data_IF_385370237462
#
_entry.id   IF_385370237462
#
_cell.length_a   1.000
_cell.length_b   1.000
_cell.length_c   1.000
_cell.angle_alpha   90.00
_cell.angle_beta   90.00
_cell.angle_gamma   90.00
#
_symmetry.space_group_name_H-M   'P 1'
#
loop_
_entity.id
_entity.type
_entity.pdbx_description
1 polymer ?
#
# COMPACT_ATOMS: atom_id res chain seq x y z
N UNK A 1 -0.86 3.82 10.31
CA UNK A 1 -0.86 4.92 11.02
C UNK A 1 0.65 4.61 11.50
N UNK A 2 1.19 5.88 11.41
CA UNK A 2 2.53 6.10 12.00
C UNK A 2 2.87 6.57 13.52
N UNK A 3 3.33 5.66 14.35
CA UNK A 3 3.85 5.88 15.62
C UNK A 3 5.65 6.63 15.61
N UNK A 4 5.78 7.41 16.41
CA UNK A 4 7.18 7.70 16.78
C UNK A 4 8.18 6.05 17.10
N UNK A 5 7.47 5.10 17.73
CA UNK A 5 8.69 4.01 17.16
C UNK A 5 8.32 2.92 16.27
N UNK A 6 7.54 3.64 15.08
CA UNK A 6 7.59 2.70 14.47
C UNK A 6 5.86 2.70 13.51
N UNK A 7 6.09 1.46 12.24
CA UNK A 7 4.14 1.34 11.99
C UNK A 7 3.82 0.65 13.03
N UNK A 8 2.15 0.99 12.75
CA UNK A 8 1.37 0.50 13.99
C UNK A 8 1.54 -1.53 13.15
N UNK A 9 1.24 -2.45 13.73
CA UNK A 9 1.22 -3.58 14.02
C UNK A 9 0.73 -4.03 12.99
N UNK A 10 -0.64 -3.67 12.32
CA UNK A 10 -1.90 -3.87 11.28
C UNK A 10 -0.60 -3.15 9.93
N UNK A 11 -0.25 -2.32 9.96
CA UNK A 11 0.41 -1.98 8.76
C UNK A 11 1.93 -2.64 8.75
N UNK A 12 2.32 -3.39 9.79
CA UNK A 12 3.38 -4.03 9.82
C UNK A 12 3.25 -5.44 9.11
N UNK A 13 2.09 -5.59 9.50
CA UNK A 13 1.55 -7.16 9.04
C UNK A 13 1.17 -7.34 7.09
N UNK A 14 0.80 -5.74 6.76
CA UNK A 14 0.39 -5.52 5.44
C UNK A 14 2.10 -5.55 4.94
N UNK A 15 3.11 -4.59 5.10
CA UNK A 15 4.35 -4.82 5.00
C UNK A 15 5.24 -5.81 4.74
N UNK A 16 5.15 -6.96 5.83
CA UNK A 16 5.39 -8.06 6.14
C UNK A 16 5.35 -8.93 4.64
N UNK A 17 3.87 -8.73 4.35
CA UNK A 17 2.61 -9.12 3.24
C UNK A 17 3.67 -8.63 1.64
N UNK A 18 3.91 -7.78 1.50
CA UNK A 18 4.70 -7.23 0.83
C UNK A 18 5.96 -7.39 0.10
N UNK A 19 7.10 -7.77 1.39
CA UNK A 19 8.07 -8.40 1.43
C UNK A 19 8.06 -9.76 0.84
N UNK A 20 6.94 -10.72 1.35
CA UNK A 20 6.49 -12.11 0.83
C UNK A 20 6.69 -11.67 -0.50
N UNK A 21 5.88 -10.92 -1.09
CA UNK A 21 5.01 -11.00 -2.31
C UNK A 21 6.38 -10.53 -3.46
N UNK A 22 7.22 -9.21 -2.61
CA UNK A 22 8.49 -8.78 -3.49
C UNK A 22 9.27 -10.23 -3.94
N UNK A 23 9.57 -11.44 -2.51
CA UNK A 23 10.61 -12.24 -2.92
C UNK A 23 10.12 -13.29 -3.95
N UNK A 24 9.14 -13.20 -4.29
CA UNK A 24 8.13 -14.47 -5.06
C UNK A 24 8.24 -13.61 -6.44
N UNK A 25 8.25 -12.20 -6.66
CA UNK A 25 8.29 -11.35 -7.78
C UNK A 25 9.20 -10.47 -8.26
N UNK A 26 10.43 -10.84 -8.40
CA UNK A 26 11.59 -9.85 -8.61
C UNK A 26 11.16 -8.61 -9.15
N UNK A 27 10.79 -8.60 -9.98
CA UNK A 27 10.33 -7.42 -10.96
C UNK A 27 9.56 -6.58 -10.22
N UNK A 28 8.56 -6.69 -9.82
CA UNK A 28 7.13 -6.20 -9.23
C UNK A 28 7.53 -4.70 -8.41
N UNK A 29 6.52 -3.64 -8.95
CA UNK A 29 7.24 -2.34 -8.27
C UNK A 29 5.95 -2.13 -7.66
N UNK A 30 6.31 -1.03 -6.06
CA UNK A 30 5.29 -1.23 -5.03
C UNK A 30 5.10 0.39 -5.36
N UNK A 31 3.59 0.70 -4.61
CA UNK A 31 3.55 2.55 -4.57
C UNK A 31 3.24 2.07 -3.19
N UNK A 32 3.96 2.74 -2.10
CA UNK A 32 3.42 2.79 -0.78
C UNK A 32 2.71 4.24 -0.63
N UNK A 33 1.08 4.28 -0.12
CA UNK A 33 0.49 5.73 -0.32
C UNK A 33 -0.43 5.83 0.82
N UNK A 34 -0.08 7.05 1.23
CA UNK A 34 -0.43 7.85 2.66
C UNK A 34 0.44 8.76 2.97
N UNK A 35 -0.22 9.71 3.59
CA UNK A 35 -0.32 11.21 3.95
C UNK A 35 0.29 11.34 4.89
N UNK A 36 0.52 12.65 5.92
CA UNK A 36 0.77 12.91 6.88
C UNK A 36 0.30 13.28 7.39
N UNK A 37 -0.53 12.57 8.88
CA UNK A 37 -1.50 13.04 9.83
C UNK A 37 -1.01 14.18 10.83
N UNK A 38 -2.23 14.73 11.19
CA UNK A 38 -1.89 16.04 12.48
C UNK A 38 -0.42 15.75 13.54
N UNK A 39 -0.84 14.56 13.89
CA UNK A 39 0.14 14.09 15.06
C UNK A 39 1.45 13.61 14.32
N UNK A 40 1.48 13.05 13.09
CA UNK A 40 2.53 12.14 13.07
C UNK A 40 3.63 12.69 12.34
N UNK A 41 5.63 12.00 13.18
CA UNK A 41 6.04 13.14 12.39
C UNK A 41 6.70 12.57 10.77
N UNK A 42 6.12 12.05 10.25
CA UNK A 42 6.48 12.02 8.67
C UNK A 42 5.20 11.15 8.17
N UNK A 43 5.22 11.48 6.54
CA UNK A 43 4.10 11.04 5.78
C UNK A 43 4.52 9.10 5.78
N UNK A 44 3.18 8.23 5.99
CA UNK A 44 3.01 7.16 6.11
C UNK A 44 3.59 6.55 5.03
N UNK A 45 3.57 7.29 3.64
CA UNK A 45 4.47 6.41 2.66
C UNK A 45 5.80 6.48 2.59
N UNK A 46 6.63 7.52 3.88
CA UNK A 46 7.92 7.63 3.62
C UNK A 46 8.36 6.77 5.23
N UNK A 47 7.54 6.51 5.92
CA UNK A 47 7.67 4.95 7.42
C UNK A 47 7.51 3.63 6.57
N UNK A 48 6.37 3.67 5.20
CA UNK A 48 6.27 2.44 4.63
C UNK A 48 7.53 1.94 4.00
N UNK A 49 7.89 3.12 3.28
CA UNK A 49 9.54 2.76 2.06
C UNK A 49 10.67 2.55 3.43
N UNK A 50 10.67 3.01 4.27
CA UNK A 50 11.81 3.02 5.28
C UNK A 50 12.03 1.84 5.60
N UNK A 51 10.68 1.18 6.17
CA UNK A 51 9.87 -0.05 6.95
C UNK A 51 10.71 -1.48 5.62
N UNK A 52 10.19 -1.13 4.67
CA UNK A 52 10.37 -2.03 3.68
C UNK A 52 12.03 -2.18 2.87
N UNK A 53 12.80 -0.90 3.10
CA UNK A 53 14.36 -0.76 2.72
C UNK A 53 15.06 -1.17 3.78
N UNK A 54 14.61 -1.19 5.32
CA UNK A 54 15.56 -1.43 5.93
C UNK A 54 14.73 -3.41 6.50
N UNK A 55 13.80 -4.07 5.52
CA UNK A 55 13.80 -5.45 5.80
C UNK A 55 14.35 -5.66 4.75
N UNK A 56 15.16 -5.20 3.93
CA UNK A 56 15.84 -5.84 2.38
C UNK A 56 15.26 -5.02 1.17
N UNK A 57 14.30 -4.39 0.98
CA UNK A 57 13.70 -4.09 -0.60
C UNK A 57 14.67 -2.84 -1.44
N UNK A 58 14.97 -3.03 -2.56
CA UNK A 58 15.86 -2.63 -3.05
C UNK A 58 14.47 -0.97 -2.97
N UNK A 59 15.37 0.23 -2.60
CA UNK A 59 14.73 1.52 -2.05
C UNK A 59 14.48 1.99 -3.92
N UNK A 60 14.96 1.62 -4.87
CA UNK A 60 14.33 1.14 -6.79
C UNK A 60 13.01 1.23 -6.68
N UNK A 61 12.77 -0.11 -6.09
CA UNK A 61 11.60 -0.80 -6.47
C UNK A 61 10.02 0.06 -5.66
N UNK A 62 10.23 0.90 -5.20
CA UNK A 62 9.50 1.49 -4.11
C UNK A 62 9.09 2.89 -4.57
N UNK A 63 7.50 3.51 -4.93
CA UNK A 63 7.29 4.53 -5.29
C UNK A 63 6.53 5.38 -4.00
N UNK A 64 6.43 6.69 -3.91
CA UNK A 64 5.77 6.89 -2.78
C UNK A 64 4.88 8.14 -2.76
N UNK A 65 3.42 7.93 -2.79
CA UNK A 65 2.73 8.87 -2.72
C UNK A 65 2.40 9.27 -1.26
N UNK A 66 2.71 10.52 -1.18
CA UNK A 66 2.70 11.11 0.04
C UNK A 66 1.12 12.20 0.42
N UNK A 67 0.55 12.71 -0.65
CA UNK A 67 -0.52 13.32 -0.34
C UNK A 67 -1.84 12.98 -0.26
N UNK A 68 -1.85 12.03 -0.06
CA UNK A 68 -3.18 11.21 -0.12
C UNK A 68 -3.52 11.90 1.54
N UNK A 69 -5.08 11.51 1.78
CA UNK A 69 -5.50 11.66 2.97
C UNK A 69 -6.79 10.77 3.83
N UNK A 70 -6.97 9.71 2.39
CA UNK A 70 -8.12 9.23 2.46
C UNK A 70 -7.99 7.47 1.76
N UNK A 71 -8.53 6.56 2.04
CA UNK A 71 -8.34 5.35 0.72
C UNK A 71 -8.89 5.70 -0.70
N UNK A 72 -9.70 6.56 -0.62
CA UNK A 72 -10.22 6.83 -2.61
C UNK A 72 -8.79 7.64 -2.96
N UNK A 73 -8.49 8.69 -2.50
CA UNK A 73 -7.14 9.23 -2.80
C UNK A 73 -5.94 8.54 -2.73
N UNK A 74 -5.76 7.92 -2.17
CA UNK A 74 -4.63 6.67 -2.20
C UNK A 74 -4.64 5.88 -3.49
N UNK A 75 -6.01 5.48 -3.58
CA UNK A 75 -5.90 4.80 -5.28
C UNK A 75 -5.89 5.83 -6.37
N UNK A 76 -6.67 7.03 -6.34
CA UNK A 76 -6.33 7.85 -7.13
C UNK A 76 -4.77 8.61 -7.87
N UNK A 77 -4.16 9.02 -6.44
CA UNK A 77 -3.01 9.33 -6.77
C UNK A 77 -2.02 8.80 -7.31
N UNK A 78 -1.92 6.95 -6.66
CA UNK A 78 -1.42 5.95 -7.43
C UNK A 78 -1.77 5.73 -8.73
N UNK A 79 -2.96 5.95 -8.94
CA UNK A 79 -3.11 5.68 -10.40
C UNK A 79 -2.15 6.79 -11.19
N UNK A 80 -2.09 8.05 -10.96
CA UNK A 80 -1.40 9.27 -12.10
C UNK A 80 0.17 8.41 -12.20
N UNK A 81 0.62 7.45 -11.05
CA UNK A 81 1.75 7.15 -10.98
C UNK A 81 2.29 5.99 -11.98
N UNK A 82 0.96 5.60 -12.54
CA UNK A 82 1.16 4.43 -13.40
C UNK A 82 0.35 4.13 -14.38
N UNK A 83 0.56 3.36 -15.20
CA UNK A 83 0.12 3.08 -17.46
C UNK A 83 -1.55 2.90 -16.48
N UNK A 84 -1.73 3.37 -17.64
CA UNK A 84 -3.51 2.95 -17.22
C UNK A 84 -3.75 1.66 -17.41
N UNK A 85 -2.82 0.92 -17.85
CA UNK A 85 -3.45 -0.65 -18.71
C UNK A 85 -2.54 -1.78 -17.87
N UNK A 86 -1.90 -0.78 -16.70
CA UNK A 86 -0.78 -1.70 -15.48
C UNK A 86 -1.64 -2.59 -15.00
N UNK A 87 -1.30 -3.89 -14.72
CA UNK A 87 -1.64 -4.40 -13.79
C UNK A 87 -1.38 -4.46 -12.15
N UNK A 88 -2.71 -4.40 -11.79
CA UNK A 88 -2.27 -3.66 -10.20
C UNK A 88 -2.56 -4.92 -8.98
N UNK A 89 -2.04 -4.79 -8.05
CA UNK A 89 -2.41 -6.08 -6.81
C UNK A 89 -2.13 -4.94 -5.97
N UNK A 90 -3.47 -4.91 -4.90
CA UNK A 90 -3.94 -4.02 -3.75
C UNK A 90 -3.53 -5.24 -2.56
N UNK A 91 -2.89 -5.01 -1.74
CA UNK A 91 -2.47 -5.10 -0.46
C UNK A 91 -3.03 -4.56 0.82
N UNK A 92 -4.11 -5.00 1.52
CA UNK A 92 -4.95 -4.96 2.39
C UNK A 92 -5.23 -5.75 3.21
N UNK A 93 -6.25 -5.45 4.38
CA UNK A 93 -6.45 -6.71 5.39
C UNK A 93 -7.80 -7.53 4.56
N UNK A 94 -7.78 -8.28 4.97
CA UNK A 94 -8.71 -9.67 4.55
C UNK A 94 -10.06 -8.54 4.62
N UNK A 95 -10.71 -8.11 5.07
CA UNK A 95 -12.20 -7.36 5.64
C UNK A 95 -11.50 -6.18 4.36
N UNK A 96 -11.02 -5.34 4.29
CA UNK A 96 -11.06 -4.50 3.68
C UNK A 96 -11.22 -4.36 2.15
N UNK A 97 -10.17 -5.73 1.47
CA UNK A 97 -10.06 -6.03 -0.33
C UNK A 97 -10.89 -5.82 -0.89
N UNK A 98 -12.32 -5.94 -0.25
CA UNK A 98 -13.59 -6.17 -1.14
C UNK A 98 -13.80 -4.29 -1.81
N UNK A 99 -13.80 -3.79 -0.44
CA UNK A 99 -14.18 -2.07 -0.76
C UNK A 99 -12.79 -1.40 -1.49
N UNK A 100 -11.37 -1.81 -1.27
CA UNK A 100 -10.72 -1.41 -1.78
C UNK A 100 -10.80 -1.27 -3.90
N UNK A 101 -10.90 -3.05 -3.93
CA UNK A 101 -11.21 -3.10 -5.25
C UNK A 101 -12.42 -2.45 -5.90
N UNK A 102 -13.36 -2.31 -5.24
CA UNK A 102 -14.51 -1.64 -5.77
C UNK A 102 -14.06 -0.36 -5.84
N UNK A 103 -13.49 0.55 -5.17
CA UNK A 103 -12.97 1.76 -5.15
C UNK A 103 -12.43 1.66 -6.33
N UNK A 104 -11.20 1.31 -6.45
CA UNK A 104 -10.62 0.92 -7.73
C UNK A 104 -11.28 0.71 -8.89
N UNK A 105 -12.49 -0.15 -9.56
CA UNK A 105 -12.69 0.01 -10.54
C UNK A 105 -13.70 0.80 -10.70
N UNK A 106 -14.01 1.61 -9.35
CA UNK A 106 -15.00 3.09 -9.73
C UNK A 106 -13.98 4.24 -10.57
N UNK A 107 -12.52 3.81 -10.13
CA UNK A 107 -11.50 4.80 -10.48
C UNK A 107 -10.96 4.28 -11.59
N UNK A 108 -11.31 3.14 -12.13
CA UNK A 108 -11.05 3.14 -13.52
C UNK A 108 -9.44 2.14 -13.94
N UNK A 109 -9.21 1.46 -13.06
CA UNK A 109 -8.28 0.58 -12.59
C UNK A 109 -8.71 -0.67 -13.52
N UNK A 110 -8.52 -0.76 -14.66
CA UNK A 110 -8.56 -1.88 -15.65
C UNK A 110 -8.13 -3.62 -15.15
N UNK A 111 -6.97 -3.73 -14.36
CA UNK A 111 -6.59 -5.04 -13.79
C UNK A 111 -6.15 -4.49 -12.95
N UNK A 112 -7.25 -4.89 -11.79
CA UNK A 112 -6.65 -5.11 -10.44
C UNK A 112 -7.03 -6.05 -9.19
N UNK A 113 -6.23 -6.70 -8.62
CA UNK A 113 -7.04 -7.65 -7.60
C UNK A 113 -6.08 -8.14 -6.40
N UNK A 114 -7.07 -8.19 -5.41
CA UNK A 114 -6.94 -8.18 -4.21
C UNK A 114 -5.58 -8.98 -3.57
N UNK A 115 -4.93 -8.83 -2.46
CA UNK A 115 -3.76 -9.38 -2.08
C UNK A 115 -3.95 -9.20 -0.22
N UNK A 116 -4.39 -10.30 0.26
CA UNK A 116 -5.00 -10.30 1.17
C UNK A 116 -3.76 -10.38 2.58
N UNK A 117 -3.67 -9.53 3.55
CA UNK A 117 -2.31 -9.55 4.54
C UNK A 117 -3.17 -10.40 5.91
N UNK A 118 -2.32 -11.05 6.63
CA UNK A 118 -3.60 -11.52 7.80
C UNK A 118 -3.88 -10.54 8.71
N UNK A 119 -4.74 -10.42 9.56
CA UNK A 119 -5.58 -9.41 10.23
C UNK A 119 -5.40 -10.18 11.76
N UNK A 120 -4.81 -9.29 12.52
CA UNK A 120 -5.24 -9.39 14.07
C UNK A 120 -6.58 -8.78 14.53
N UNK A 121 -7.23 -10.37 14.93
CA UNK A 121 -8.73 -10.17 15.88
C UNK A 121 -7.99 -9.84 17.44
N UNK A 122 -8.30 -8.88 17.72
CA UNK A 122 -9.62 -7.86 17.64
C UNK A 122 -9.31 -6.49 16.94
N UNK A 123 -8.76 -6.27 15.98
CA UNK A 123 -8.06 -5.55 15.97
C UNK A 123 -9.17 -4.13 15.53
N UNK A 124 -9.20 -3.00 15.82
CA UNK A 124 -10.59 -1.77 15.19
C UNK A 124 -10.64 -1.66 13.84
N UNK A 125 -11.34 -2.06 13.30
CA UNK A 125 -12.07 -1.52 11.32
C UNK A 125 -11.22 -0.32 11.27
N UNK A 126 -11.83 0.97 12.03
CA UNK A 126 -12.01 2.27 11.40
C UNK A 126 -10.44 3.04 11.32
N UNK A 127 -9.93 2.56 12.08
CA UNK A 127 -8.29 2.97 12.01
C UNK A 127 -7.73 1.84 10.71
N UNK A 128 -8.04 0.99 9.98
CA UNK A 128 -7.45 0.54 8.77
C UNK A 128 -7.57 0.90 7.81
N UNK A 129 -8.75 2.05 7.44
CA UNK A 129 -8.92 2.73 5.93
C UNK A 129 -7.55 3.60 5.62
N UNK A 130 -6.93 3.76 6.52
CA UNK A 130 -5.64 5.09 6.07
C UNK A 130 -4.98 4.12 5.49
N UNK A 131 -4.41 2.98 5.93
CA UNK A 131 -3.29 2.05 5.34
C UNK A 131 -3.59 1.53 4.62
N UNK A 132 -3.08 2.19 3.05
CA UNK A 132 -3.18 1.50 1.50
C UNK A 132 -2.29 1.11 0.96
N UNK A 133 -1.95 0.06 0.57
CA UNK A 133 -0.78 -0.38 -0.29
C UNK A 133 -1.40 -0.95 -1.78
N UNK A 134 -0.79 -0.39 -2.22
CA UNK A 134 -0.75 -0.78 -4.16
C UNK A 134 0.57 -1.19 -4.41
N UNK A 135 0.14 -2.83 -4.89
CA UNK A 135 1.28 -3.14 -5.57
C UNK A 135 1.47 -3.63 -6.92
N UNK A 136 2.31 -3.13 -8.05
CA UNK A 136 2.01 -3.41 -9.40
C UNK A 136 2.91 -4.32 -9.76
N UNK A 137 2.28 -5.08 -10.66
CA UNK A 137 2.69 -6.89 -11.02
C UNK A 137 3.67 -6.61 -11.94
N UNK A 138 3.46 -5.98 -12.92
CA UNK A 138 4.12 -6.05 -14.03
C UNK A 138 5.57 -4.79 -14.10
N UNK A 139 6.56 -5.17 -14.36
CA UNK A 139 8.02 -5.05 -14.71
C UNK A 139 7.69 -2.99 -15.41
N UNK A 140 7.10 -3.32 -16.54
CA UNK A 140 6.97 -2.63 -17.55
C UNK A 140 6.22 -1.39 -17.09
N UNK A 141 6.23 -1.07 -15.56
CA UNK A 141 5.54 0.15 -15.31
C UNK A 141 6.60 1.23 -14.99
N UNK A 142 8.17 1.22 -15.43
CA UNK A 142 8.94 2.04 -15.16
C UNK A 142 8.58 3.41 -16.09
#
# INVERSE_FOLDING_TARGET
HVRPEGPSRALALRLDRALEYAADNPDTLFIVSGGQGNNEPCTEASAMKEYLVSSGMDPERILEEGQSKNTRQNLMFSREMIPPDASVGIISNDFHICRALHLAEELGFEDACGIPAKSDLPTQPANLFREFFAVVKDFWIL
#
